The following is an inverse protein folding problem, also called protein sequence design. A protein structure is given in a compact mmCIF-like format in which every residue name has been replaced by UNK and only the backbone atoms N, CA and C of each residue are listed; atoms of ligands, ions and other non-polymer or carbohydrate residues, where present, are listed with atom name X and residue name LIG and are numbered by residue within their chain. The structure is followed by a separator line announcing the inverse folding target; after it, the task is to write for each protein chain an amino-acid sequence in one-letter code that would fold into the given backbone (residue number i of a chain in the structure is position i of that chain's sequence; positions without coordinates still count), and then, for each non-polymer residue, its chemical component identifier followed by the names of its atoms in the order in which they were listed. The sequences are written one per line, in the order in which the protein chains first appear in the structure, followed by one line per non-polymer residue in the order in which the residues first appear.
data_IF_602094162472
#
_entry.id   IF_602094162472
#
_cell.length_a   1.000
_cell.length_b   1.000
_cell.length_c   1.000
_cell.angle_alpha   90.00
_cell.angle_beta   90.00
_cell.angle_gamma   90.00
#
_symmetry.space_group_name_H-M   'P 1'
#
loop_
_entity.id
_entity.type
_entity.pdbx_description
1 polymer ?
#
# COMPACT_ATOMS: atom_id res chain seq x y z
N UNK A 1 -5.08 3.22 -16.53
CA UNK A 1 -5.54 2.01 -17.23
C UNK A 1 -4.73 0.75 -16.69
N UNK A 2 -5.60 -0.25 -16.49
CA UNK A 2 -4.32 -1.32 -15.87
C UNK A 2 -4.76 -2.80 -16.93
N UNK A 3 -3.78 -2.80 -17.64
CA UNK A 3 -4.37 -3.90 -18.91
C UNK A 3 -4.06 -5.22 -18.36
N UNK A 4 -3.06 -5.42 -17.85
CA UNK A 4 -2.66 -6.34 -17.31
C UNK A 4 -3.72 -7.22 -16.34
N UNK A 5 -4.60 -6.86 -15.21
CA UNK A 5 -5.46 -6.53 -14.51
C UNK A 5 -6.67 -6.65 -14.92
N UNK A 6 -7.01 -5.97 -16.35
CA UNK A 6 -8.31 -6.28 -17.36
C UNK A 6 -8.35 -7.18 -17.43
N UNK A 7 -6.64 -7.77 -18.24
CA UNK A 7 -7.02 -9.50 -19.16
C UNK A 7 -7.04 -10.50 -18.15
N UNK A 8 -6.45 -10.18 -16.55
CA UNK A 8 -6.83 -11.08 -15.65
C UNK A 8 -8.27 -11.29 -15.02
N UNK A 9 -8.81 -9.99 -15.30
CA UNK A 9 -10.34 -10.24 -15.07
C UNK A 9 -10.94 -10.85 -15.64
N UNK A 10 -11.06 -10.78 -17.19
CA UNK A 10 -11.66 -11.22 -18.23
C UNK A 10 -11.32 -12.66 -18.39
N UNK A 11 -9.93 -13.09 -18.00
CA UNK A 11 -9.71 -14.48 -17.92
C UNK A 11 -10.49 -15.24 -16.58
N UNK A 12 -10.68 -14.70 -15.58
CA UNK A 12 -11.21 -14.81 -14.47
C UNK A 12 -12.47 -14.09 -13.86
N UNK A 13 -12.87 -13.99 -12.54
CA UNK A 13 -13.98 -13.51 -12.13
C UNK A 13 -13.61 -12.53 -11.42
N UNK A 14 -14.37 -11.84 -11.50
CA UNK A 14 -14.56 -10.43 -10.59
C UNK A 14 -15.80 -10.30 -9.28
N UNK A 15 -15.70 -9.97 -8.25
CA UNK A 15 -16.27 -9.78 -7.29
C UNK A 15 -17.11 -8.19 -7.11
N UNK A 16 -17.61 -8.06 -7.89
CA UNK A 16 -18.80 -6.46 -7.79
C UNK A 16 -18.76 -6.43 -6.30
N UNK A 17 -18.73 -7.03 -5.25
CA UNK A 17 -19.49 -6.72 -4.05
C UNK A 17 -18.49 -7.24 -2.58
N UNK A 18 -16.85 -6.42 -2.97
CA UNK A 18 -16.12 -7.15 -2.11
C UNK A 18 -15.85 -6.00 -0.94
N UNK A 19 -16.07 -6.70 0.34
CA UNK A 19 -15.71 -5.89 1.72
C UNK A 19 -14.40 -6.24 2.48
N UNK A 20 -13.95 -4.96 3.20
CA UNK A 20 -12.83 -5.91 4.31
C UNK A 20 -13.36 -5.65 5.54
N UNK A 21 -12.75 -6.61 6.10
CA UNK A 21 -12.90 -6.84 7.39
C UNK A 21 -12.54 -5.53 8.56
N UNK A 22 -11.86 -4.51 8.20
CA UNK A 22 -11.17 -3.42 8.94
C UNK A 22 -10.27 -2.41 7.95
N UNK A 23 -10.19 -1.65 8.04
CA UNK A 23 -9.83 -0.45 7.37
C UNK A 23 -8.22 -0.22 7.19
N UNK A 24 -7.33 -0.84 8.61
CA UNK A 24 -6.43 -0.87 8.74
C UNK A 24 -5.63 -1.73 8.33
N UNK A 25 -4.64 -1.84 7.74
CA UNK A 25 -3.40 -2.80 6.94
C UNK A 25 -3.33 -4.08 7.94
N UNK A 26 -2.80 -3.99 9.09
CA UNK A 26 -2.06 -5.30 10.15
C UNK A 26 -3.64 -5.89 10.58
N UNK A 27 -4.71 -5.20 11.01
CA UNK A 27 -5.96 -6.07 11.02
C UNK A 27 -6.77 -7.16 9.81
N UNK A 28 -6.84 -6.12 8.50
CA UNK A 28 -7.02 -6.50 7.26
C UNK A 28 -6.37 -7.89 6.90
N UNK A 29 -4.82 -7.80 6.91
CA UNK A 29 -4.24 -8.73 6.40
C UNK A 29 -4.53 -9.76 7.45
N UNK A 30 -4.20 -9.54 8.60
CA UNK A 30 -4.74 -10.87 9.73
C UNK A 30 -6.14 -11.79 9.20
N UNK A 31 -6.76 -10.44 9.09
CA UNK A 31 -8.47 -11.55 8.54
C UNK A 31 -8.58 -12.13 7.41
N UNK A 32 -7.76 -11.62 6.27
CA UNK A 32 -7.43 -12.16 4.95
C UNK A 32 -6.61 -13.54 5.13
N UNK A 33 -5.48 -13.38 5.68
CA UNK A 33 -4.58 -14.61 6.28
C UNK A 33 -5.34 -15.53 7.02
N UNK A 34 -6.21 -15.66 7.90
CA UNK A 34 -6.92 -15.95 9.06
C UNK A 34 -8.34 -16.82 8.62
N UNK A 35 -8.92 -16.05 7.56
CA UNK A 35 -10.55 -16.20 7.30
C UNK A 35 -11.33 -15.54 8.73
N UNK A 36 -10.70 -15.02 9.82
CA UNK A 36 -11.15 -14.36 11.28
C UNK A 36 -11.46 -12.97 11.41
N UNK A 37 -12.60 -12.20 11.80
CA UNK A 37 -12.59 -10.80 11.91
C UNK A 37 -11.94 -10.21 13.08
N UNK A 38 -10.99 -9.52 13.26
CA UNK A 38 -10.12 -8.57 14.00
C UNK A 38 -10.57 -9.37 15.57
N UNK A 39 -11.79 -9.32 16.16
CA UNK A 39 -12.02 -9.95 17.67
C UNK A 39 -11.13 -11.12 17.72
N UNK A 40 -11.66 -12.44 16.71
CA UNK A 40 -11.38 -13.51 16.88
C UNK A 40 -9.70 -13.93 16.57
N UNK A 41 -9.44 -13.23 15.83
CA UNK A 41 -7.76 -12.85 15.37
C UNK A 41 -6.93 -12.46 16.72
N UNK A 42 -7.82 -11.61 17.28
CA UNK A 42 -7.05 -10.59 18.40
C UNK A 42 -5.72 -9.80 17.73
N UNK A 43 -6.11 -9.24 16.50
CA UNK A 43 -4.73 -8.61 15.95
C UNK A 43 -6.16 -7.17 15.33
N UNK A 44 -6.12 -6.07 15.99
CA UNK A 44 -6.88 -4.98 16.58
C UNK A 44 -6.16 -3.78 15.88
N UNK A 45 -4.83 -3.44 15.92
CA UNK A 45 -4.07 -2.40 14.91
C UNK A 45 -2.91 -2.94 14.23
N UNK A 46 -2.26 -2.02 13.49
CA UNK A 46 -0.97 -2.11 12.64
C UNK A 46 0.11 -2.36 14.39
N UNK A 47 0.70 -3.18 13.62
CA UNK A 47 1.83 -3.46 15.21
C UNK A 47 1.81 -4.50 15.79
N UNK A 48 0.47 -5.29 15.71
CA UNK A 48 0.21 -6.00 17.14
C UNK A 48 1.10 -7.23 16.47
N UNK A 49 1.44 -8.14 17.03
CA UNK A 49 2.15 -9.34 17.06
C UNK A 49 0.63 -10.16 16.48
N UNK A 50 1.39 -10.94 14.94
CA UNK A 50 0.58 -11.87 14.64
C UNK A 50 1.27 -13.56 14.75
N UNK A 51 2.04 -13.65 16.34
CA UNK A 51 2.44 -15.21 16.28
C UNK A 51 1.15 -15.86 17.06
N UNK A 52 0.49 -15.44 17.74
CA UNK A 52 -0.58 -16.71 18.57
C UNK A 52 -1.49 -17.00 18.05
N UNK A 53 -1.55 -16.33 16.40
CA UNK A 53 -2.47 -17.24 15.83
C UNK A 53 -2.10 -18.58 15.38
N UNK A 54 -2.59 -19.74 15.66
CA UNK A 54 -2.69 -21.30 15.74
C UNK A 54 -2.22 -21.39 14.05
N UNK A 55 -3.41 -21.08 13.24
CA UNK A 55 -3.67 -21.40 11.95
C UNK A 55 -3.52 -20.43 11.21
N UNK A 56 -3.53 -20.20 9.53
CA UNK A 56 -3.45 -19.53 9.17
C UNK A 56 -2.75 -20.10 6.81
N UNK A 57 -3.80 -19.25 6.45
CA UNK A 57 -3.70 -19.51 4.82
C UNK A 57 -1.82 -20.16 4.70
N UNK A 58 -1.09 -19.55 4.89
CA UNK A 58 0.37 -20.09 4.68
C UNK A 58 0.28 -21.07 4.93
N UNK A 59 0.55 -21.32 6.43
CA UNK A 59 0.48 -22.40 7.35
C UNK A 59 -0.02 -23.83 6.09
N UNK A 60 -1.51 -23.65 6.24
CA UNK A 60 -2.38 -24.48 5.75
C UNK A 60 -1.96 -25.30 4.39
N UNK A 61 -1.66 -24.02 3.74
CA UNK A 61 -1.14 -24.03 2.54
C UNK A 61 0.51 -25.13 2.33
N UNK A 62 1.45 -24.26 3.47
CA UNK A 62 2.60 -25.30 3.28
C UNK A 62 2.66 -26.69 3.98
N UNK A 63 1.42 -26.94 4.86
CA UNK A 63 1.72 -28.16 5.25
C UNK A 63 0.79 -29.04 3.76
N UNK A 64 0.19 -28.27 3.12
CA UNK A 64 -0.13 -29.38 1.98
C UNK A 64 0.68 -29.42 0.60
N UNK A 65 1.95 -29.34 1.01
CA UNK A 65 3.12 -29.25 -0.02
C UNK A 65 3.16 -27.77 -0.70
N UNK A 66 2.44 -26.84 -0.54
CA UNK A 66 3.04 -25.51 -1.09
C UNK A 66 4.46 -24.92 -0.21
N UNK A 67 5.14 -24.36 -1.56
CA UNK A 67 6.01 -23.11 -1.35
C UNK A 67 5.45 -21.87 -1.00
N UNK A 68 5.76 -21.46 0.11
CA UNK A 68 5.29 -20.21 0.41
C UNK A 68 5.84 -19.30 0.54
N UNK A 69 5.75 -17.83 -0.04
CA UNK A 69 6.87 -16.86 0.02
C UNK A 69 5.95 -15.62 0.29
N UNK A 70 6.36 -14.46 0.91
CA UNK A 70 5.72 -12.80 1.12
C UNK A 70 7.11 -12.01 1.00
N UNK A 71 6.66 -11.30 -0.08
CA UNK A 71 7.26 -9.74 -0.22
C UNK A 71 6.85 -8.87 0.03
N UNK A 72 7.21 -7.39 0.14
CA UNK A 72 6.73 -6.48 0.24
C UNK A 72 6.75 -6.22 1.92
N UNK A 73 5.21 -5.16 1.98
CA UNK A 73 4.21 -4.62 3.26
C UNK A 73 4.04 -5.97 4.26
N UNK A 74 4.78 -5.93 5.55
CA UNK A 74 4.01 -6.56 6.96
C UNK A 74 4.05 -6.16 7.98
N UNK A 75 3.06 -5.62 8.11
CA UNK A 75 2.28 -4.78 9.06
C UNK A 75 2.03 -5.12 10.65
N UNK A 76 2.82 -5.80 10.93
CA UNK A 76 2.99 -6.70 12.01
C UNK A 76 4.34 -6.53 12.85
N UNK A 77 3.95 -6.62 14.62
CA UNK A 77 5.50 -6.63 15.33
C UNK A 77 5.89 -7.84 15.67
N UNK A 78 5.98 -8.98 14.59
CA UNK A 78 6.15 -10.35 14.42
C UNK A 78 7.18 -10.66 13.02
N UNK A 79 7.93 -11.86 13.39
CA UNK A 79 7.91 -12.42 12.34
C UNK A 79 6.96 -12.76 10.96
N UNK A 80 6.74 -13.08 9.69
CA UNK A 80 5.99 -13.90 8.94
C UNK A 80 6.11 -15.33 9.36
N UNK A 81 4.91 -16.04 9.79
CA UNK A 81 4.42 -17.52 10.09
C UNK A 81 3.83 -18.45 9.17
N UNK A 82 4.23 -19.18 8.37
CA UNK A 82 3.67 -20.19 7.22
C UNK A 82 4.13 -19.98 6.09
N UNK A 83 5.43 -18.77 5.88
CA UNK A 83 6.30 -18.40 4.67
C UNK A 83 7.78 -19.02 4.71
N UNK A 84 8.00 -19.99 3.57
CA UNK A 84 9.40 -20.73 3.74
C UNK A 84 10.25 -19.69 3.11
N UNK A 85 9.88 -18.82 2.85
CA UNK A 85 10.46 -17.64 1.87
C UNK A 85 10.11 -15.97 2.10
N UNK A 86 10.62 -15.15 2.82
CA UNK A 86 10.45 -14.10 2.93
C UNK A 86 10.99 -12.90 2.46
N UNK A 87 10.83 -11.91 2.13
CA UNK A 87 11.75 -10.55 2.27
C UNK A 87 10.45 -9.54 2.31
N UNK A 88 10.35 -9.00 3.45
CA UNK A 88 9.77 -7.66 3.95
C UNK A 88 10.59 -6.37 3.82
N UNK A 89 9.95 -5.29 3.91
CA UNK A 89 10.16 -3.74 3.89
C UNK A 89 10.46 -3.59 5.71
N UNK A 90 11.60 -2.91 6.35
CA UNK A 90 12.09 -2.26 7.66
C UNK A 90 10.78 -1.47 7.74
N UNK A 91 10.49 -1.13 6.29
CA UNK A 91 9.68 0.63 7.09
C UNK A 91 8.54 0.56 5.32
N UNK A 92 7.43 0.57 5.73
CA UNK A 92 6.27 0.42 4.61
C UNK A 92 6.26 1.88 4.63
N UNK A 93 6.93 2.64 4.69
CA UNK A 93 6.35 4.16 4.02
C UNK A 93 7.91 4.69 3.41
N UNK A 94 8.85 3.88 2.97
CA UNK A 94 10.12 4.36 2.05
C UNK A 94 9.59 3.73 0.59
N UNK A 95 9.69 4.46 -0.17
CA UNK A 95 9.13 4.40 -1.27
C UNK A 95 10.61 4.54 -2.56
N UNK A 96 11.67 4.71 -2.12
CA UNK A 96 13.16 4.63 -2.80
C UNK A 96 14.07 4.33 -1.80
N UNK A 97 14.59 3.13 -2.32
CA UNK A 97 15.95 1.99 -1.64
C UNK A 97 15.64 1.88 -0.25
N UNK A 98 14.55 1.47 -0.50
CA UNK A 98 14.41 0.31 0.17
C UNK A 98 15.00 -0.60 1.57
N UNK A 99 15.13 -0.85 2.88
CA UNK A 99 15.27 -1.56 3.50
C UNK A 99 14.94 -2.96 3.35
N UNK A 100 15.44 -4.17 3.21
CA UNK A 100 14.23 -5.43 3.24
C UNK A 100 14.76 -5.73 4.77
N UNK A 101 14.00 -6.36 4.77
CA UNK A 101 14.62 -7.62 6.26
C UNK A 101 13.99 -8.97 6.01
N UNK A 102 14.93 -9.86 6.07
CA UNK A 102 14.24 -11.31 5.61
C UNK A 102 15.72 -12.35 6.95
N UNK A 103 15.28 -13.94 7.13
CA UNK A 103 16.01 -14.62 7.73
C UNK A 103 17.47 -14.19 8.06
N UNK A 104 18.39 -13.27 6.87
CA UNK A 104 19.31 -13.86 6.77
C UNK A 104 19.95 -11.90 7.41
N UNK A 105 18.69 -11.19 7.80
CA UNK A 105 19.42 -9.77 8.22
C UNK A 105 18.69 -9.34 7.32
N UNK A 106 19.09 -7.68 7.59
CA UNK A 106 18.56 -6.49 6.43
C UNK A 106 19.42 -6.07 5.22
N UNK A 107 19.04 -5.81 4.43
CA UNK A 107 19.69 -5.25 3.00
C UNK A 107 19.35 -3.86 3.30
N UNK A 108 19.77 -3.08 2.23
CA UNK A 108 19.42 -1.97 1.07
C UNK A 108 19.20 -2.41 0.15
N UNK A 109 18.78 -2.34 -1.00
CA UNK A 109 18.36 -2.66 -2.00
C UNK A 109 18.16 -1.06 -3.24
N UNK A 110 18.86 -0.84 -3.96
CA UNK A 110 18.70 0.41 -4.81
C UNK A 110 17.25 0.54 -5.39
N UNK A 111 16.95 1.60 -5.43
CA UNK A 111 15.62 1.34 -6.75
C UNK A 111 14.20 1.90 -5.30
N UNK A 112 12.85 1.76 -7.15
CA UNK A 112 11.66 1.99 -6.66
C UNK A 112 11.45 1.19 -5.70
N UNK A 113 10.55 1.39 -4.72
CA UNK A 113 10.05 0.15 -3.85
C UNK A 113 9.08 -1.47 -4.28
N UNK A 114 7.89 -0.36 -5.24
CA UNK A 114 7.21 -1.16 -5.86
C UNK A 114 7.86 -2.23 -7.16
N UNK A 115 9.30 -1.61 -7.86
CA UNK A 115 9.79 -1.81 -8.74
C UNK A 115 10.69 -3.20 -8.10
N UNK A 116 11.14 -2.81 -7.00
CA UNK A 116 12.47 -3.81 -5.90
C UNK A 116 11.17 -5.14 -5.65
N UNK A 117 10.21 -5.08 -5.19
CA UNK A 117 9.17 -5.79 -4.55
C UNK A 117 8.94 -7.14 -5.32
N UNK A 118 9.03 -6.53 -6.81
CA UNK A 118 8.26 -7.03 -7.96
C UNK A 118 9.92 -8.00 -8.91
N UNK A 119 10.78 -7.17 -8.39
CA UNK A 119 11.86 -8.37 -9.31
C UNK A 119 12.47 -9.38 -8.05
N UNK A 120 12.29 -8.51 -6.99
CA UNK A 120 12.60 -9.54 -5.82
C UNK A 120 11.65 -11.02 -6.01
N UNK A 121 10.12 -10.80 -6.16
CA UNK A 121 9.34 -11.88 -6.43
C UNK A 121 9.34 -12.59 -7.71
N UNK A 122 9.71 -12.01 -9.16
CA UNK A 122 10.59 -12.92 -10.22
C UNK A 122 11.92 -13.12 -10.00
N UNK A 123 12.29 -12.74 -9.16
CA UNK A 123 14.04 -13.51 -8.67
C UNK A 123 13.45 -14.99 -8.47
N UNK A 124 12.84 -14.98 -7.48
CA UNK A 124 12.34 -16.07 -6.45
C UNK A 124 11.36 -17.12 -7.64
N UNK A 125 10.78 -17.04 -8.03
CA UNK A 125 9.66 -17.83 -9.09
C UNK A 125 10.44 -18.21 -10.01
N UNK A 126 11.86 -16.95 -11.13
CA UNK A 126 12.93 -18.05 -12.10
C UNK A 126 13.56 -18.90 -11.35
N UNK A 127 13.84 -18.81 -9.76
CA UNK A 127 14.83 -20.06 -9.35
C UNK A 127 14.46 -20.70 -9.31
N UNK A 128 12.58 -21.24 -8.36
CA UNK A 128 11.90 -22.17 -8.30
C UNK A 128 11.92 -22.81 -9.64
N UNK A 129 11.71 -22.27 -10.78
CA UNK A 129 11.60 -22.70 -12.29
C UNK A 129 12.74 -23.80 -12.74
N UNK A 130 13.76 -23.49 -12.40
CA UNK A 130 15.20 -24.23 -12.37
C UNK A 130 15.38 -25.33 -10.90
N UNK A 131 14.37 -25.39 -10.32
CA UNK A 131 14.84 -26.69 -9.30
C UNK A 131 14.25 -27.82 -10.20
N UNK A 132 14.66 -28.89 -9.61
CA UNK A 132 13.97 -30.47 -9.79
C UNK A 132 12.85 -31.07 -9.77
N UNK A 133 12.32 -30.33 -8.91
CA UNK A 133 11.21 -30.79 -8.63
C UNK A 133 10.35 -29.42 -8.34
N UNK A 134 9.31 -29.38 -8.88
CA UNK A 134 8.40 -27.86 -9.13
C UNK A 134 7.23 -28.48 -8.05
N UNK A 135 7.24 -27.71 -6.76
CA UNK A 135 6.24 -27.62 -6.33
C UNK A 135 5.16 -26.52 -6.18
N UNK A 136 3.68 -26.68 -6.17
CA UNK A 136 3.01 -25.71 -6.75
C UNK A 136 3.35 -24.34 -5.63
N UNK A 137 3.23 -22.92 -5.40
CA UNK A 137 2.96 -22.54 -4.56
C UNK A 137 2.26 -20.92 -4.28
N UNK A 138 2.61 -20.11 -3.30
CA UNK A 138 1.85 -19.60 -2.78
C UNK A 138 2.32 -18.23 -2.36
N UNK A 139 2.08 -17.22 -3.09
CA UNK A 139 3.35 -16.22 -2.99
C UNK A 139 2.17 -15.10 -2.76
N UNK A 140 2.12 -13.96 -1.40
CA UNK A 140 2.08 -12.65 -0.90
C UNK A 140 2.67 -12.05 -0.97
N UNK A 141 2.09 -10.79 -2.41
CA UNK A 141 3.13 -9.60 -2.59
C UNK A 141 1.88 -8.49 -2.46
N UNK A 142 2.93 -7.93 -1.37
CA UNK A 142 2.12 -6.69 -0.85
C UNK A 142 2.81 -5.31 -0.98
N UNK A 143 2.26 -4.50 -1.99
CA UNK A 143 3.09 -3.06 -2.36
C UNK A 143 3.21 -1.60 -1.18
N UNK A 144 3.75 -0.83 -1.09
CA UNK A 144 3.59 -0.12 -0.20
C UNK A 144 2.68 1.62 -1.04
N UNK A 145 2.49 1.11 -2.41
CA UNK A 145 1.69 2.07 -3.23
C UNK A 145 0.61 1.74 -3.35
N UNK A 146 -0.54 2.52 -3.20
CA UNK A 146 -0.88 3.73 -3.71
C UNK A 146 -1.25 4.55 -2.68
N UNK A 147 -0.64 5.23 -1.71
CA UNK A 147 -0.50 5.87 -0.58
C UNK A 147 0.36 7.01 -0.35
N UNK A 148 -0.20 8.05 0.49
CA UNK A 148 0.89 8.68 1.40
C UNK A 148 1.88 8.41 1.35
N UNK A 149 3.37 9.07 0.97
CA UNK A 149 3.61 10.06 0.26
C UNK A 149 3.43 10.32 -1.22
N UNK A 150 2.52 9.42 -1.72
CA UNK A 150 2.61 9.53 -3.09
C UNK A 150 3.49 9.24 -3.98
N UNK A 151 4.63 8.81 -3.76
CA UNK A 151 6.03 9.29 -4.58
C UNK A 151 5.96 8.50 -5.69
N UNK A 152 5.95 8.39 -7.13
CA UNK A 152 5.99 7.92 -8.13
C UNK A 152 7.65 7.16 -8.46
N UNK A 153 7.56 5.76 -9.38
CA UNK A 153 9.32 5.85 -9.37
C UNK A 153 9.33 7.32 -10.83
N UNK A 154 10.65 7.37 -11.47
CA UNK A 154 10.96 8.31 -11.94
C UNK A 154 10.52 8.39 -13.02
N UNK A 155 10.13 7.21 -13.68
CA UNK A 155 9.64 7.44 -15.33
C UNK A 155 8.66 7.79 -15.31
N UNK A 156 7.73 7.75 -14.39
CA UNK A 156 6.42 8.50 -14.12
C UNK A 156 5.78 10.22 -13.77
N UNK A 157 7.40 10.76 -13.38
CA UNK A 157 7.18 12.20 -12.99
C UNK A 157 6.36 12.94 -13.96
N UNK A 158 6.38 12.85 -15.18
CA UNK A 158 6.36 13.73 -16.08
C UNK A 158 5.12 13.47 -17.13
N UNK A 159 4.37 12.03 -16.41
CA UNK A 159 3.38 11.47 -17.29
C UNK A 159 2.32 12.27 -17.72
N UNK A 160 2.43 13.24 -16.66
CA UNK A 160 0.39 13.68 -16.87
C UNK A 160 1.55 15.65 -17.22
N UNK A 161 2.18 15.99 -17.19
CA UNK A 161 2.45 17.72 -17.55
C UNK A 161 1.71 18.19 -18.30
N UNK A 162 1.50 17.23 -19.50
CA UNK A 162 0.95 17.86 -20.39
C UNK A 162 -0.82 16.97 -21.12
N UNK A 163 -1.42 16.49 -19.56
CA UNK A 163 -2.58 16.48 -19.24
C UNK A 163 -3.17 17.48 -18.27
N UNK A 164 -4.16 17.93 -19.24
CA UNK A 164 -5.18 18.96 -18.12
C UNK A 164 -6.30 17.31 -17.57
N UNK A 165 -5.79 17.31 -16.18
CA UNK A 165 -6.86 16.39 -15.73
C UNK A 165 -8.46 16.98 -15.43
N UNK A 166 -9.47 16.51 -15.96
CA UNK A 166 -10.86 17.25 -15.66
C UNK A 166 -11.21 17.29 -13.81
N UNK A 167 -11.48 17.81 -13.53
CA UNK A 167 -12.27 18.01 -12.03
C UNK A 167 -13.41 17.16 -12.11
N UNK A 168 -13.39 16.50 -11.25
CA UNK A 168 -14.91 15.44 -10.76
C UNK A 168 -15.65 16.33 -10.20
N UNK A 169 -17.23 16.56 -11.52
CA UNK A 169 -18.24 17.08 -10.25
C UNK A 169 -18.58 17.41 -8.98
N UNK A 170 -17.95 16.33 -8.10
CA UNK A 170 -18.18 16.37 -6.79
C UNK A 170 -17.24 16.93 -5.98
N UNK A 171 -16.00 17.70 -6.60
CA UNK A 171 -14.92 18.32 -5.86
C UNK A 171 -15.06 19.31 -4.61
N UNK A 172 -16.39 19.93 -4.93
CA UNK A 172 -16.88 20.83 -4.23
C UNK A 172 -17.99 20.32 -3.80
N UNK A 173 -18.22 19.33 -3.84
CA UNK A 173 -19.60 18.96 -3.10
C UNK A 173 -19.83 19.18 -1.31
N UNK A 174 -21.07 19.44 -1.20
CA UNK A 174 -21.46 20.00 0.35
C UNK A 174 -21.93 18.76 1.15
N UNK A 175 -22.05 17.23 0.39
CA UNK A 175 -22.58 16.08 0.60
C UNK A 175 -23.48 16.23 1.51
N UNK A 176 -24.70 17.21 0.50
CA UNK A 176 -26.03 17.36 1.14
C UNK A 176 -26.93 15.84 0.89
N UNK A 177 -27.79 15.34 1.80
CA UNK A 177 -28.72 14.25 1.19
C UNK A 177 -27.34 12.87 1.38
N UNK A 178 -26.32 12.88 2.26
CA UNK A 178 -25.74 11.90 2.27
C UNK A 178 -25.80 11.58 3.97
N UNK A 179 -25.71 10.44 4.11
CA UNK A 179 -25.40 9.80 5.83
C UNK A 179 -24.50 10.92 6.58
N UNK A 180 -25.04 10.73 7.67
CA UNK A 180 -23.84 11.91 8.67
C UNK A 180 -22.23 11.16 8.65
N UNK A 181 -22.02 10.18 8.60
CA UNK A 181 -21.11 9.85 8.42
C UNK A 181 -19.95 10.60 7.45
N UNK A 182 -20.50 10.31 6.34
CA UNK A 182 -20.07 10.94 5.45
C UNK A 182 -20.30 12.72 4.70
N UNK A 183 -20.90 13.38 5.66
CA UNK A 183 -21.37 14.33 5.66
C UNK A 183 -20.29 15.26 6.99
N UNK A 184 -20.42 14.32 7.41
CA UNK A 184 -19.67 15.42 9.14
C UNK A 184 -17.94 14.65 9.15
N UNK A 185 -17.45 14.08 8.35
CA UNK A 185 -16.06 13.66 8.34
C UNK A 185 -15.17 14.72 8.06
N UNK A 186 -13.92 14.80 9.13
CA UNK A 186 -13.26 15.36 9.03
C UNK A 186 -11.95 15.80 8.06
N UNK A 187 -11.86 14.15 7.30
CA UNK A 187 -10.88 14.01 6.55
C UNK A 187 -11.32 14.65 5.24
N UNK A 188 -10.63 16.19 5.03
CA UNK A 188 -10.63 16.45 3.67
C UNK A 188 -9.12 17.18 2.79
N UNK A 189 -9.16 17.48 2.07
CA UNK A 189 -8.00 18.29 0.79
C UNK A 189 -7.28 19.29 1.88
N UNK A 190 -8.16 20.21 2.42
CA UNK A 190 -8.04 21.52 2.79
C UNK A 190 -7.29 21.23 4.12
N UNK A 191 -7.61 20.44 5.21
CA UNK A 191 -7.04 19.65 6.03
C UNK A 191 -6.23 18.85 6.58
N UNK A 192 -6.08 18.15 5.59
CA UNK A 192 -5.65 16.51 5.44
C UNK A 192 -4.41 16.78 4.81
N UNK A 193 -4.32 17.43 3.67
CA UNK A 193 -3.54 17.63 2.70
C UNK A 193 -2.62 18.85 3.01
N UNK A 194 -1.19 18.54 2.75
CA UNK A 194 -0.40 19.93 2.98
C UNK A 194 0.69 20.04 1.33
N UNK A 195 0.88 21.19 0.76
CA UNK A 195 1.90 21.47 -0.21
C UNK A 195 3.33 20.67 -0.31
N UNK A 196 3.85 20.51 1.14
CA UNK A 196 4.90 20.46 1.15
C UNK A 196 4.84 18.98 1.41
N UNK A 197 4.22 18.29 2.17
CA UNK A 197 3.99 16.84 2.58
C UNK A 197 3.71 15.62 1.21
N UNK A 198 2.45 16.53 0.85
CA UNK A 198 1.99 15.39 0.05
C UNK A 198 1.91 15.96 -1.58
N UNK A 199 2.87 16.64 -1.74
CA UNK A 199 2.88 17.41 -3.38
C UNK A 199 4.86 18.16 -3.46
N UNK A 200 5.19 17.91 -2.39
CA UNK A 200 6.70 17.93 -2.34
C UNK A 200 7.14 19.75 -2.79
N UNK A 201 6.24 20.31 -2.84
CA UNK A 201 6.21 21.24 -2.85
C UNK A 201 7.67 22.34 -1.79
N UNK A 202 8.65 23.25 -2.41
CA UNK A 202 9.06 23.60 -1.36
C UNK A 202 7.79 24.50 -0.28
N UNK A 203 8.51 24.59 0.78
CA UNK A 203 7.78 25.92 1.99
C UNK A 203 7.81 27.06 1.25
N UNK A 204 7.02 27.61 1.19
CA UNK A 204 6.85 29.10 0.68
C UNK A 204 7.20 29.82 2.04
N UNK A 205 8.88 29.92 1.79
CA UNK A 205 9.17 30.99 3.43
C UNK A 205 8.14 32.19 3.36
N UNK A 206 7.55 32.59 4.86
CA UNK A 206 6.81 33.65 5.05
C UNK A 206 7.55 34.52 5.21
N UNK A 207 8.13 35.15 4.05
CA UNK A 207 8.39 36.54 4.50
C UNK A 207 7.87 37.51 5.67
N UNK A 208 8.58 36.98 6.75
CA UNK A 208 8.71 38.29 7.86
C UNK A 208 9.11 39.88 7.35
N UNK A 209 8.54 40.63 6.53
CA UNK A 209 8.68 41.57 6.12
C UNK A 209 7.78 42.24 5.36
N UNK A 210 6.86 43.39 5.65
CA UNK A 210 6.02 44.42 5.15
C UNK A 210 4.93 44.08 5.14
N UNK A 211 3.67 44.15 5.41
CA UNK A 211 2.34 44.61 5.06
C UNK A 211 2.12 45.83 3.46
N UNK A 212 2.58 45.15 2.37
CA UNK A 212 1.76 45.96 1.22
C UNK A 212 1.24 45.14 0.47
N UNK A 213 -0.06 45.08 0.46
CA UNK A 213 -0.92 44.82 -0.57
C UNK A 213 -0.58 43.70 -1.98
N UNK A 214 -0.35 42.55 -1.58
CA UNK A 214 -0.47 41.49 -3.14
C UNK A 214 -2.19 41.55 -3.28
N UNK A 215 -2.42 41.65 -4.30
CA UNK A 215 -4.19 41.98 -5.28
C UNK A 215 -4.39 40.74 -5.20
N UNK A 216 -3.67 39.32 -5.84
CA UNK A 216 -3.98 38.87 -6.08
C UNK A 216 -3.94 37.11 -5.30
N UNK A 217 -3.84 37.42 -3.80
CA UNK A 217 -4.00 36.41 -2.28
C UNK A 217 -5.67 36.69 -2.02
N UNK A 218 -6.49 36.97 -2.96
CA UNK A 218 -7.88 37.58 -2.91
C UNK A 218 -8.73 36.43 -3.54
N UNK A 219 -8.10 35.27 -4.56
CA UNK A 219 -8.89 34.90 -5.72
C UNK A 219 -8.40 33.21 -5.16
N UNK A 220 -7.70 32.65 -3.61
CA UNK A 220 -7.77 31.39 -3.25
C UNK A 220 -8.52 31.35 -2.01
N UNK A 221 -9.14 32.14 -1.56
CA UNK A 221 -10.45 32.62 -0.51
C UNK A 221 -11.48 32.44 -0.54
N UNK A 222 -12.12 32.51 -2.12
CA UNK A 222 -13.72 32.10 -1.96
C UNK A 222 -13.83 31.19 -2.65
#
# INVERSE_FOLDING_TARGET
PTPNLSELARKGLIFANAFCANANTGPSTASLLTGQHPHANYVLHNGDKFGGIKTNLAKILQENGYETALFGKWDFGSQPQGFSHWEILSDGDQFYNPEFWNPKGKKNIEGHTTDVITDLFLEWVTRRQNASAQKPFFALIQYNGTRKPWMPALRHLELYDDVLLPEPLTLFDEHKGRAPPSRYQEMNIQRNLSLADDLFLPKLEENQGSNEGNPNAKSLRN
#
